data_IF_484429304996
#
_entry.id   IF_484429304996
#
_cell.length_a   1.000
_cell.length_b   1.000
_cell.length_c   1.000
_cell.angle_alpha   90.00
_cell.angle_beta   90.00
_cell.angle_gamma   90.00
#
_symmetry.space_group_name_H-M   'P 1'
#
loop_
_entity.id
_entity.type
_entity.pdbx_description
1 polymer ?
#
# COMPACT_ATOMS: atom_id res chain seq x y z
N UNK A 1 14.33 -6.63 3.07
CA UNK A 1 13.86 -5.78 4.17
C UNK A 1 12.53 -5.29 3.77
N UNK A 2 11.37 -5.25 4.15
CA UNK A 2 10.27 -4.67 3.63
C UNK A 2 10.35 -3.43 4.97
N UNK A 3 9.49 -2.68 4.38
CA UNK A 3 8.70 -0.83 4.69
C UNK A 3 7.46 -0.98 5.27
N UNK A 4 7.06 -0.91 6.20
CA UNK A 4 5.49 -0.46 6.36
C UNK A 4 5.27 0.67 6.87
N UNK A 5 4.13 0.92 6.70
CA UNK A 5 3.61 2.62 7.57
C UNK A 5 2.15 1.58 7.21
N UNK A 6 1.47 2.14 8.66
CA UNK A 6 -0.26 2.13 9.04
C UNK A 6 -0.44 3.36 10.20
N UNK A 7 -1.46 4.06 9.32
CA UNK A 7 -2.75 5.30 9.89
C UNK A 7 -3.71 4.64 10.12
N UNK A 8 -3.72 5.51 10.88
CA UNK A 8 -5.42 5.69 11.60
C UNK A 8 -5.93 7.26 11.61
N UNK A 9 -7.16 7.52 11.33
CA UNK A 9 -7.28 9.40 11.29
C UNK A 9 -8.58 8.81 11.82
N UNK A 10 -9.09 9.77 12.91
CA UNK A 10 -10.40 9.49 13.14
C UNK A 10 -11.51 10.25 12.29
N UNK A 11 -10.93 11.34 11.15
CA UNK A 11 -11.73 12.19 10.44
C UNK A 11 -10.45 12.23 9.05
N UNK A 12 -11.02 11.95 8.03
CA UNK A 12 -10.47 12.26 6.70
C UNK A 12 -9.79 11.03 6.43
N UNK A 13 -9.26 10.99 5.11
CA UNK A 13 -8.63 10.22 4.18
C UNK A 13 -7.14 9.85 4.36
N UNK A 14 -6.61 8.86 4.71
CA UNK A 14 -5.29 8.51 4.53
C UNK A 14 -4.30 8.13 3.92
N UNK A 15 -4.33 8.12 2.99
CA UNK A 15 -3.86 7.34 1.42
C UNK A 15 -2.45 8.45 1.31
N UNK A 16 -2.58 10.16 0.88
CA UNK A 16 -1.56 10.96 1.44
C UNK A 16 -0.40 10.83 2.41
N UNK A 17 -0.91 10.61 3.64
CA UNK A 17 -0.01 10.08 4.59
C UNK A 17 0.95 9.27 4.79
N UNK A 18 0.40 8.34 4.53
CA UNK A 18 1.10 6.70 3.83
C UNK A 18 1.67 7.14 3.14
N UNK A 19 1.49 7.82 1.57
CA UNK A 19 2.52 8.22 0.68
C UNK A 19 3.46 8.35 1.14
N UNK A 20 3.55 9.44 1.73
CA UNK A 20 4.56 10.32 2.41
C UNK A 20 5.50 9.49 3.09
N UNK A 21 4.87 8.88 3.91
CA UNK A 21 5.38 7.84 4.86
C UNK A 21 6.10 6.67 4.20
N UNK A 22 5.63 5.88 3.14
CA UNK A 22 6.46 5.34 2.39
C UNK A 22 7.59 5.98 1.12
N UNK A 23 7.22 6.92 1.09
CA UNK A 23 8.57 7.74 0.81
C UNK A 23 9.78 7.69 1.92
N UNK A 24 9.56 8.31 3.21
CA UNK A 24 10.20 8.34 4.16
C UNK A 24 11.39 6.61 4.23
N UNK A 25 10.45 5.58 3.81
CA UNK A 25 10.89 4.35 3.76
C UNK A 25 11.27 3.76 2.84
N UNK A 26 11.35 4.53 1.71
CA UNK A 26 11.94 3.71 0.75
C UNK A 26 13.06 2.94 0.81
N UNK A 27 13.90 3.41 1.51
CA UNK A 27 15.27 2.39 1.78
C UNK A 27 14.97 1.55 1.60
N UNK A 28 14.05 0.73 2.58
CA UNK A 28 13.91 -0.70 2.71
C UNK A 28 12.94 -1.24 1.30
N UNK A 29 12.75 -1.10 0.61
CA UNK A 29 12.23 -2.22 -0.49
C UNK A 29 12.26 -1.02 -1.40
N UNK A 30 12.76 -1.19 -3.10
CA UNK A 30 12.19 -0.57 -4.22
C UNK A 30 11.72 -1.38 -5.34
N UNK A 31 11.74 -2.64 -4.67
CA UNK A 31 10.91 -3.56 -5.75
C UNK A 31 9.13 -3.41 -6.40
N UNK A 32 8.53 -3.09 -5.40
CA UNK A 32 7.42 -2.47 -5.46
C UNK A 32 6.44 -1.75 -4.40
N UNK A 33 5.26 -1.33 -4.45
CA UNK A 33 5.09 -0.36 -3.63
C UNK A 33 3.56 -0.42 -3.62
N UNK A 34 3.13 -0.42 -2.30
CA UNK A 34 1.27 -1.04 -2.13
C UNK A 34 0.76 0.02 -1.15
N UNK A 35 -0.60 0.25 -1.51
CA UNK A 35 -1.33 1.08 0.09
C UNK A 35 -3.28 0.50 -0.15
N UNK A 36 -3.41 -0.13 0.83
CA UNK A 36 -4.69 -0.51 1.01
C UNK A 36 -5.00 0.88 2.28
N UNK A 37 -6.76 0.75 1.81
CA UNK A 37 -7.56 1.91 2.75
C UNK A 37 -8.93 1.30 3.25
N UNK A 38 -9.54 1.46 4.59
CA UNK A 38 -10.95 0.79 4.81
C UNK A 38 -11.63 1.83 4.75
N UNK A 39 -12.68 2.15 3.88
CA UNK A 39 -13.75 3.17 4.08
C UNK A 39 -14.55 3.09 4.74
N UNK A 40 -14.66 2.28 5.76
CA UNK A 40 -15.74 1.64 6.61
C UNK A 40 -16.64 0.67 5.74
N UNK A 41 -16.88 0.59 4.57
CA UNK A 41 -17.39 -0.08 4.06
C UNK A 41 -16.76 -1.35 3.48
N UNK A 42 -15.77 -0.84 1.87
CA UNK A 42 -14.73 -1.56 1.56
C UNK A 42 -13.58 -1.14 1.48
N UNK A 43 -12.49 -2.49 0.92
CA UNK A 43 -11.05 -1.82 0.79
C UNK A 43 -10.39 -1.76 -0.21
N UNK A 44 -9.80 0.09 -0.41
CA UNK A 44 -9.38 0.46 -2.03
C UNK A 44 -7.71 0.05 -1.75
N UNK A 45 -7.32 -0.91 -2.67
CA UNK A 45 -5.78 -0.91 -2.64
C UNK A 45 -5.36 -0.88 -4.61
N UNK A 46 -4.42 -0.12 -4.19
CA UNK A 46 -3.79 0.32 -5.26
C UNK A 46 -1.89 -0.49 -5.03
N UNK A 47 -1.48 -1.48 -5.86
CA UNK A 47 -0.17 -1.65 -5.80
C UNK A 47 0.60 -2.16 -7.63
N UNK A 48 1.99 -1.65 -7.15
CA UNK A 48 2.64 -1.90 -8.67
C UNK A 48 4.42 -1.96 -8.53
N UNK A 49 5.09 -2.69 -9.57
CA UNK A 49 6.06 -3.31 -9.33
C UNK A 49 6.87 -1.26 -9.19
N UNK A 50 8.01 -1.26 -8.75
CA UNK A 50 9.00 -0.12 -9.00
C UNK A 50 8.95 0.54 -7.52
N UNK A 51 8.86 1.91 -7.76
CA UNK A 51 9.25 2.89 -6.24
C UNK A 51 8.01 3.37 -6.41
N UNK A 52 7.92 3.92 -4.96
CA UNK A 52 6.93 4.64 -4.90
C UNK A 52 6.30 5.52 -5.73
N UNK A 53 7.13 6.76 -5.95
CA UNK A 53 6.74 7.38 -6.98
C UNK A 53 6.44 7.04 -8.20
N UNK A 54 6.73 5.36 -8.76
CA UNK A 54 6.52 5.28 -9.74
C UNK A 54 5.16 4.00 -9.44
N UNK A 55 4.97 3.87 -8.80
CA UNK A 55 4.06 2.91 -8.77
C UNK A 55 2.57 3.65 -8.43
N UNK A 56 2.58 5.02 -7.86
CA UNK A 56 1.73 5.78 -8.03
C UNK A 56 1.67 7.06 -9.07
N UNK A 57 2.26 6.77 -9.79
CA UNK A 57 2.58 8.31 -11.17
C UNK A 57 1.23 8.47 -11.77
N UNK A 58 0.59 7.60 -12.31
CA UNK A 58 -0.40 7.40 -12.25
C UNK A 58 -1.93 8.36 -12.13
N UNK A 59 -2.37 9.19 -12.52
CA UNK A 59 -3.80 10.51 -12.33
C UNK A 59 -4.69 9.19 -11.77
N UNK A 60 -5.09 9.71 -10.35
CA UNK A 60 -6.19 9.13 -9.80
C UNK A 60 -5.32 6.97 -8.85
N UNK A 61 -4.36 7.27 -9.28
CA UNK A 61 -3.50 5.76 -8.29
C UNK A 61 -3.72 5.69 -7.03
N UNK A 62 -3.77 7.63 -6.52
CA UNK A 62 -4.21 7.31 -5.12
C UNK A 62 -5.60 7.97 -4.74
N UNK A 63 -6.08 8.68 -5.73
CA UNK A 63 -7.37 9.34 -4.96
C UNK A 63 -8.74 8.87 -5.02
N UNK A 64 -8.41 7.00 -5.68
CA UNK A 64 -9.53 6.40 -5.17
C UNK A 64 -9.63 5.48 -3.83
N UNK A 65 -8.03 5.47 -3.20
CA UNK A 65 -7.79 5.01 -2.07
C UNK A 65 -8.10 6.07 -0.83
N UNK A 66 -9.91 6.00 -0.84
CA UNK A 66 -10.52 6.35 0.14
C UNK A 66 -10.62 5.95 1.59
N UNK A 67 -10.59 6.36 2.76
CA UNK A 67 -10.67 5.74 4.14
C UNK A 67 -10.09 5.87 4.95
N UNK A 68 -10.49 5.93 6.09
CA UNK A 68 -9.51 6.65 7.09
C UNK A 68 -8.61 5.93 7.83
N UNK A 69 -8.18 4.98 7.34
CA UNK A 69 -7.33 3.21 8.20
C UNK A 69 -6.70 3.05 7.26
N UNK A 70 -5.44 2.66 7.06
CA UNK A 70 -4.91 1.91 6.14
C UNK A 70 -3.69 1.48 6.39
N UNK A 71 -2.86 0.69 5.54
CA UNK A 71 -1.48 0.56 5.63
C UNK A 71 -1.13 0.63 3.99
N UNK A 72 0.62 0.85 4.34
CA UNK A 72 1.12 0.69 3.65
C UNK A 72 2.72 0.36 2.99
N UNK A 73 3.13 -0.39 2.08
CA UNK A 73 4.23 -1.17 2.14
C UNK A 73 5.27 -1.45 0.70
N UNK A 74 6.67 -1.03 1.21
CA UNK A 74 7.33 -1.16 0.30
C UNK A 74 8.10 -2.51 0.19
N UNK A 75 8.23 -2.99 -1.27
CA UNK A 75 8.96 -4.53 -1.17
C UNK A 75 10.27 -4.56 -1.84
N UNK A 76 11.11 -5.32 -0.39
CA UNK A 76 12.44 -5.69 -0.83
C UNK A 76 12.55 -7.06 -1.60
N UNK A 77 13.31 -7.48 -3.07
CA UNK A 77 12.96 -8.37 -3.42
C UNK A 77 13.65 -9.60 -2.53
N UNK A 78 12.94 -10.72 -2.53
CA UNK A 78 13.66 -11.93 -2.21
C UNK A 78 13.69 -13.04 -3.31
N UNK A 79 14.25 -13.66 -2.98
CA UNK A 79 14.74 -14.14 -4.79
C UNK A 79 13.52 -14.85 -5.40
N UNK A 80 13.27 -14.25 -6.90
CA UNK A 80 12.56 -14.84 -7.90
C UNK A 80 11.57 -14.58 -8.32
N UNK A 81 10.86 -13.39 -7.93
CA UNK A 81 10.17 -13.09 -8.21
C UNK A 81 9.34 -11.65 -8.38
N UNK A 82 9.61 -11.00 -9.86
CA UNK A 82 9.06 -9.87 -10.65
C UNK A 82 7.87 -9.65 -10.28
N UNK A 83 6.44 -10.27 -9.96
CA UNK A 83 5.26 -10.34 -10.68
C UNK A 83 4.31 -9.49 -9.48
N UNK A 84 3.90 -8.05 -10.04
CA UNK A 84 3.29 -7.70 -8.99
C UNK A 84 1.82 -8.11 -8.18
N UNK A 85 1.70 -9.99 -8.50
CA UNK A 85 0.92 -10.22 -7.15
C UNK A 85 1.81 -10.62 -6.19
N UNK A 86 3.16 -10.31 -6.24
CA UNK A 86 3.80 -10.58 -4.90
C UNK A 86 3.90 -8.92 -4.10
N UNK A 87 3.37 -8.47 -4.85
CA UNK A 87 3.01 -6.43 -4.19
C UNK A 87 2.54 -6.65 -3.08
N UNK A 88 3.02 -6.20 -2.05
CA UNK A 88 1.95 -5.87 -0.79
C UNK A 88 1.29 -4.60 -0.61
N UNK A 89 0.48 -4.22 0.01
CA UNK A 89 -0.46 -5.50 1.03
C UNK A 89 -1.00 -6.51 0.29
N UNK A 90 -1.49 -7.51 0.94
CA UNK A 90 -2.45 -8.80 0.58
C UNK A 90 -3.34 -7.84 1.09
N UNK A 91 -4.76 -8.60 0.44
CA UNK A 91 -5.72 -8.63 0.80
C UNK A 91 -6.74 -9.73 0.65
N UNK A 92 -7.79 -9.94 0.94
CA UNK A 92 -8.94 -11.13 0.91
C UNK A 92 -9.95 -10.94 1.57
N UNK A 93 -10.99 -10.82 1.32
CA UNK A 93 -12.33 -10.37 1.35
C UNK A 93 -13.15 -11.79 2.05
N UNK A 94 -12.83 -12.99 2.11
CA UNK A 94 -13.82 -13.96 2.45
C UNK A 94 -12.71 -14.92 3.87
N UNK A 95 -13.51 -15.22 4.82
CA UNK A 95 -15.05 -14.37 5.08
C UNK A 95 -14.65 -13.43 5.69
N UNK A 96 -13.85 -12.54 5.81
CA UNK A 96 -13.88 -11.24 6.13
C UNK A 96 -12.97 -10.71 5.44
N UNK A 97 -12.81 -9.21 5.69
CA UNK A 97 -12.04 -8.16 4.91
C UNK A 97 -10.39 -8.26 5.72
N UNK A 98 -9.38 -9.04 5.43
CA UNK A 98 -8.19 -9.11 6.08
C UNK A 98 -7.31 -7.84 5.00
N UNK A 99 -6.10 -7.49 5.56
CA UNK A 99 -5.46 -6.48 4.77
C UNK A 99 -3.69 -6.93 5.15
N UNK A 100 -2.98 -7.68 5.04
CA UNK A 100 -1.69 -7.72 5.57
C UNK A 100 -0.08 -7.16 4.84
N UNK A 101 0.38 -6.25 5.57
CA UNK A 101 1.71 -6.35 5.45
C UNK A 101 2.78 -7.06 5.79
N UNK A 102 3.85 -7.75 5.46
CA UNK A 102 5.11 -8.21 5.97
C UNK A 102 6.17 -7.78 5.84
#
# INVERSE_FOLDING_TARGET
MCGIVGIFNKSGDVSSEIYDGLIQVQHRGQDAAGISTWDGSKMHTHKELGLVTEAFKHDGARSHLVGNVGIGHVRYPTAGSDDVSEAQPFHTANPVNITLGH
#
